data_IF_687957188406
#
_entry.id   IF_687957188406
#
_cell.length_a   1.000
_cell.length_b   1.000
_cell.length_c   1.000
_cell.angle_alpha   90.00
_cell.angle_beta   90.00
_cell.angle_gamma   90.00
#
_symmetry.space_group_name_H-M   'P 1'
#
loop_
_entity.id
_entity.type
_entity.pdbx_description
1 polymer ?
#
# COMPACT_ATOMS: atom_id res chain seq x y z
N UNK A 1 7.69 21.84 -19.13
CA UNK A 1 7.28 22.66 -18.67
C UNK A 1 5.56 23.14 -18.88
N UNK A 2 4.92 22.20 -18.14
CA UNK A 2 3.71 22.09 -18.54
C UNK A 2 3.05 22.72 -16.80
N UNK A 3 2.07 23.49 -17.02
CA UNK A 3 1.41 24.82 -15.47
C UNK A 3 0.27 23.73 -14.96
N UNK A 4 0.71 23.26 -13.75
CA UNK A 4 -0.09 22.58 -12.80
C UNK A 4 -1.45 23.46 -13.01
N UNK A 5 -2.41 22.97 -13.24
CA UNK A 5 -3.73 23.74 -13.19
C UNK A 5 -3.77 22.80 -11.24
N UNK A 6 -4.04 24.11 -9.86
CA UNK A 6 -4.49 23.57 -9.31
C UNK A 6 -5.77 21.86 -8.66
N UNK A 7 -5.34 21.10 -8.50
CA UNK A 7 -6.26 19.78 -8.27
C UNK A 7 -6.55 19.71 -6.75
N UNK A 8 -7.64 19.28 -6.08
CA UNK A 8 -8.12 19.16 -4.62
C UNK A 8 -7.15 17.91 -4.63
N UNK A 9 -6.53 17.83 -3.62
CA UNK A 9 -5.98 16.53 -2.65
C UNK A 9 -5.86 15.30 -2.91
N UNK A 10 -5.83 14.69 -3.76
CA UNK A 10 -5.52 13.24 -4.40
C UNK A 10 -6.67 12.34 -2.74
N UNK A 11 -7.98 11.92 -2.74
CA UNK A 11 -8.27 11.39 -1.25
C UNK A 11 -7.61 9.67 -1.62
N UNK A 12 -6.32 9.33 -0.89
CA UNK A 12 -6.02 8.06 -0.08
C UNK A 12 -6.91 7.60 0.33
N UNK A 13 -7.34 5.96 0.17
CA UNK A 13 -7.51 5.43 1.62
C UNK A 13 -7.79 5.85 2.48
N UNK A 14 -6.54 6.25 2.87
CA UNK A 14 -6.07 6.32 4.74
C UNK A 14 -6.34 8.09 4.58
N UNK A 15 -7.35 8.66 5.21
CA UNK A 15 -7.40 10.12 4.82
C UNK A 15 -6.93 10.41 6.35
N UNK A 16 -6.04 11.25 6.93
CA UNK A 16 -5.90 11.61 7.78
C UNK A 16 -6.66 12.57 9.02
N UNK A 17 -7.49 13.23 8.09
CA UNK A 17 -8.91 14.09 8.27
C UNK A 17 -9.59 13.50 9.78
N UNK A 18 -10.05 12.50 9.31
CA UNK A 18 -10.78 12.08 10.73
C UNK A 18 -10.10 11.50 12.05
N UNK A 19 -8.91 11.51 11.86
CA UNK A 19 -8.22 11.34 13.23
C UNK A 19 -7.68 12.41 14.03
N UNK A 20 -7.51 13.52 12.83
CA UNK A 20 -7.84 14.95 13.54
C UNK A 20 -9.07 15.42 14.69
N UNK A 21 -9.71 14.87 13.58
CA UNK A 21 -11.35 15.48 14.28
C UNK A 21 -11.83 14.68 15.92
N UNK A 22 -11.45 13.63 16.02
CA UNK A 22 -10.93 12.73 17.13
C UNK A 22 -10.09 13.06 17.80
N UNK A 23 -9.19 14.41 17.83
CA UNK A 23 -8.44 14.86 18.60
C UNK A 23 -6.74 14.26 18.78
N UNK A 24 -6.41 13.45 17.92
CA UNK A 24 -5.19 12.83 17.25
C UNK A 24 -4.72 13.98 16.33
N UNK A 25 -3.31 14.09 16.53
CA UNK A 25 -2.45 14.62 16.06
C UNK A 25 -1.56 13.92 15.01
N UNK A 26 -1.19 14.37 14.21
CA UNK A 26 -0.77 13.99 12.28
C UNK A 26 0.35 14.96 11.61
N UNK A 27 1.27 13.44 11.86
CA UNK A 27 2.67 14.40 11.21
C UNK A 27 2.25 13.36 9.73
N UNK A 28 2.11 14.62 8.50
CA UNK A 28 1.55 14.37 7.43
C UNK A 28 2.43 14.62 6.36
N UNK A 29 2.58 13.69 5.38
CA UNK A 29 3.81 13.33 4.62
C UNK A 29 3.71 13.80 3.28
N UNK A 30 4.69 14.75 2.65
CA UNK A 30 4.37 14.67 1.19
C UNK A 30 5.56 15.25 0.56
N UNK A 31 5.80 14.89 -0.92
CA UNK A 31 7.23 15.51 -1.47
C UNK A 31 7.12 16.77 -1.55
N UNK A 32 5.69 17.43 -1.94
CA UNK A 32 5.55 18.83 -1.47
C UNK A 32 4.46 19.47 -0.95
N UNK A 33 4.60 19.97 0.36
CA UNK A 33 4.04 20.20 1.16
C UNK A 33 3.23 21.05 1.24
N UNK A 34 3.36 22.04 0.31
CA UNK A 34 1.82 22.86 -0.46
C UNK A 34 0.95 21.70 -1.14
N UNK A 35 0.77 20.63 -1.30
CA UNK A 35 0.02 19.72 -1.11
C UNK A 35 -0.94 19.91 0.10
N UNK A 36 -0.36 19.88 1.34
CA UNK A 36 -1.05 19.73 2.48
C UNK A 36 -1.44 21.11 3.01
N UNK A 37 -1.90 22.34 2.12
CA UNK A 37 -1.99 23.57 2.94
C UNK A 37 -3.28 23.51 3.59
N UNK A 38 -4.29 22.60 2.81
CA UNK A 38 -5.80 22.46 2.99
C UNK A 38 -5.76 22.46 4.61
N UNK A 39 -5.11 20.96 4.33
CA UNK A 39 -5.42 20.52 5.62
C UNK A 39 -4.30 21.13 7.00
N UNK A 40 -3.37 22.12 6.80
CA UNK A 40 -2.93 22.18 7.69
C UNK A 40 -3.79 23.72 8.00
N UNK A 41 -4.66 24.08 7.44
CA UNK A 41 -5.32 25.36 7.64
C UNK A 41 -6.68 24.85 7.80
N UNK A 42 -7.40 23.65 8.08
CA UNK A 42 -8.02 23.26 8.68
C UNK A 42 -7.96 22.86 9.84
N UNK A 43 -6.90 22.23 10.37
CA UNK A 43 -6.69 21.31 11.66
C UNK A 43 -5.05 22.08 12.35
N UNK A 44 -4.44 23.54 11.60
CA UNK A 44 -3.66 24.37 12.49
C UNK A 44 -3.11 22.83 13.26
N UNK A 45 -2.93 23.41 14.48
CA UNK A 45 -1.54 22.65 14.73
C UNK A 45 -1.63 21.46 15.30
N UNK A 46 -3.03 20.62 15.37
CA UNK A 46 -3.05 19.40 15.19
C UNK A 46 -2.32 18.71 13.92
N UNK A 47 -1.93 19.23 12.61
CA UNK A 47 -1.02 18.86 11.42
C UNK A 47 0.20 19.05 11.50
N UNK A 48 0.92 18.59 11.41
CA UNK A 48 2.61 18.34 11.10
C UNK A 48 3.12 18.00 9.72
N UNK A 49 3.15 19.20 9.19
CA UNK A 49 3.37 18.64 7.50
C UNK A 49 5.02 18.93 7.91
N UNK A 50 5.27 17.32 6.69
CA UNK A 50 6.47 17.29 6.65
C UNK A 50 6.74 16.82 5.41
N UNK A 51 8.11 17.36 4.78
CA UNK A 51 8.66 17.16 3.22
C UNK A 51 9.28 16.04 3.12
N UNK A 52 9.38 14.63 2.40
CA UNK A 52 9.27 13.66 2.46
C UNK A 52 9.15 13.00 0.81
N UNK A 53 10.33 12.53 0.66
CA UNK A 53 10.47 11.43 -0.75
C UNK A 53 10.43 9.96 0.32
N UNK A 54 9.80 9.02 -0.01
CA UNK A 54 9.71 7.88 0.85
C UNK A 54 10.92 6.85 -0.09
N UNK A 55 11.44 7.41 -1.08
CA UNK A 55 12.99 6.54 -1.91
C UNK A 55 14.14 7.30 -1.49
N UNK A 56 14.19 8.53 -0.35
CA UNK A 56 15.08 8.88 0.62
C UNK A 56 15.30 8.27 2.48
N UNK A 57 15.93 7.56 2.07
CA UNK A 57 15.86 6.70 3.66
C UNK A 57 16.29 7.60 4.54
N UNK A 58 17.37 8.76 4.35
CA UNK A 58 17.82 9.47 5.24
C UNK A 58 17.00 10.30 5.33
N UNK A 59 15.54 11.03 4.31
CA UNK A 59 14.73 11.52 4.65
C UNK A 59 13.75 10.78 5.81
N UNK A 60 13.76 9.67 5.19
CA UNK A 60 12.28 8.96 6.08
C UNK A 60 12.37 8.90 7.24
N UNK A 61 13.69 8.76 7.55
CA UNK A 61 14.37 8.40 9.45
C UNK A 61 14.32 9.80 9.84
N UNK A 62 14.86 10.97 9.04
CA UNK A 62 14.67 12.27 9.57
C UNK A 62 13.00 12.35 10.13
N UNK A 63 12.37 12.21 9.34
CA UNK A 63 10.79 12.48 8.91
C UNK A 63 9.73 11.81 10.04
N UNK A 64 10.32 10.86 10.48
CA UNK A 64 9.86 9.88 11.50
C UNK A 64 10.73 10.26 12.73
N UNK A 65 12.08 10.81 13.29
CA UNK A 65 12.28 11.18 14.11
C UNK A 65 11.55 12.78 14.76
N UNK A 66 11.79 13.33 13.41
CA UNK A 66 10.82 14.98 13.59
C UNK A 66 9.53 14.47 13.99
N UNK A 67 9.19 13.26 13.96
CA UNK A 67 7.15 13.20 14.16
C UNK A 67 7.17 12.67 15.61
N UNK A 68 8.14 12.22 15.90
CA UNK A 68 8.19 11.60 17.49
C UNK A 68 8.50 12.87 18.42
N UNK A 69 9.39 13.37 17.37
CA UNK A 69 9.99 14.66 18.89
C UNK A 69 8.35 15.95 18.72
N UNK A 70 8.02 15.90 17.76
CA UNK A 70 7.12 16.82 17.80
C UNK A 70 5.66 16.30 18.47
N UNK A 71 5.25 15.53 17.97
CA UNK A 71 4.19 14.63 18.76
C UNK A 71 4.18 13.93 20.13
N UNK A 72 5.32 13.93 20.28
CA UNK A 72 5.76 13.17 21.61
C UNK A 72 5.69 11.89 21.72
N UNK A 73 4.84 11.14 20.86
CA UNK A 73 5.23 9.83 20.28
C UNK A 73 4.06 8.97 19.33
N UNK A 74 4.92 8.23 19.12
CA UNK A 74 3.97 7.39 17.98
C UNK A 74 3.18 6.29 18.35
N UNK A 75 1.99 6.19 17.98
CA UNK A 75 0.70 5.63 18.18
C UNK A 75 0.47 4.68 17.05
N UNK A 76 0.62 5.02 15.74
CA UNK A 76 0.05 4.66 14.30
C UNK A 76 0.99 4.81 12.90
N UNK A 77 1.49 4.29 12.34
CA UNK A 77 2.36 4.41 11.47
C UNK A 77 1.16 4.07 10.01
N UNK A 78 1.48 5.18 9.58
CA UNK A 78 0.99 4.72 8.15
C UNK A 78 1.59 4.97 6.65
N UNK A 79 1.92 3.41 5.78
CA UNK A 79 2.59 3.32 4.80
C UNK A 79 1.90 3.49 3.52
N UNK A 80 1.63 4.27 3.04
CA UNK A 80 0.25 5.04 2.16
C UNK A 80 0.95 5.17 0.55
N UNK A 81 2.16 5.72 0.76
CA UNK A 81 3.15 5.77 -0.77
C UNK A 81 3.21 5.31 -1.52
N UNK A 82 2.67 5.30 -2.80
CA UNK A 82 2.75 4.60 -3.90
C UNK A 82 1.82 4.23 -5.10
N UNK A 83 2.12 4.23 -6.30
CA UNK A 83 1.69 4.61 -7.17
C UNK A 83 1.31 2.70 -8.31
N UNK A 84 0.58 3.09 -9.35
CA UNK A 84 0.02 2.07 -9.93
C UNK A 84 0.96 2.37 -11.20
N UNK A 85 1.90 1.21 -11.90
CA UNK A 85 2.49 1.38 -13.11
C UNK A 85 1.66 0.19 -14.19
N UNK A 86 1.20 0.48 -15.58
CA UNK A 86 0.59 -0.08 -16.49
C UNK A 86 1.54 -0.35 -17.35
N UNK A 87 1.67 -1.60 -17.64
CA UNK A 87 2.44 -2.06 -18.46
C UNK A 87 2.97 -3.59 -18.80
N UNK A 88 2.74 -4.22 -19.86
CA UNK A 88 3.23 -5.47 -19.94
C UNK A 88 4.12 -5.70 -19.60
N UNK A 89 5.18 -7.34 -18.84
CA UNK A 89 6.26 -7.13 -18.13
C UNK A 89 7.35 -7.02 -19.58
N UNK A 90 7.52 -7.27 -20.89
CA UNK A 90 7.83 -6.86 -21.82
C UNK A 90 8.34 -5.13 -22.43
N UNK A 91 7.50 -4.91 -21.68
CA UNK A 91 7.28 -3.29 -22.21
C UNK A 91 7.55 -2.43 -20.75
N UNK A 92 8.00 -2.84 -19.87
CA UNK A 92 8.90 -2.19 -18.65
C UNK A 92 9.99 -1.84 -18.72
N UNK A 93 10.31 -0.48 -18.45
CA UNK A 93 12.03 -0.45 -18.57
C UNK A 93 12.38 -0.35 -17.59
N UNK A 94 14.06 -0.58 -17.85
CA UNK A 94 14.71 -1.10 -16.23
C UNK A 94 14.42 0.36 -14.91
N UNK A 95 14.43 1.50 -15.45
CA UNK A 95 14.05 2.90 -14.71
C UNK A 95 13.02 2.70 -14.13
N UNK A 96 12.05 2.09 -15.13
CA UNK A 96 10.47 2.22 -14.49
C UNK A 96 10.25 0.71 -13.55
N UNK A 97 10.94 -0.19 -13.56
CA UNK A 97 10.92 -1.28 -13.00
C UNK A 97 11.69 -0.59 -11.47
N UNK A 98 12.55 -0.26 -11.10
CA UNK A 98 13.57 0.09 -10.25
C UNK A 98 12.68 1.00 -9.22
N UNK A 99 11.41 2.21 -9.75
CA UNK A 99 11.20 3.01 -9.40
C UNK A 99 10.09 2.79 -8.66
N UNK A 100 9.34 1.64 -9.04
CA UNK A 100 8.36 1.21 -8.62
C UNK A 100 8.36 0.60 -7.48
N UNK A 101 9.94 -0.75 -7.50
CA UNK A 101 10.16 -0.98 -5.86
C UNK A 101 10.63 -0.13 -5.09
N UNK A 102 11.61 1.10 -5.33
CA UNK A 102 11.85 1.60 -4.73
C UNK A 102 10.62 2.41 -3.80
N UNK A 103 9.54 2.75 -4.07
CA UNK A 103 8.65 4.04 -4.05
C UNK A 103 7.67 2.54 -3.21
N UNK A 104 7.33 1.85 -3.60
CA UNK A 104 5.79 0.95 -3.11
C UNK A 104 6.79 -0.27 -1.87
N UNK A 105 7.70 -0.42 -2.42
CA UNK A 105 8.36 -1.41 -1.39
C UNK A 105 9.32 -0.64 -0.44
N UNK A 106 10.19 -0.56 -1.38
CA UNK A 106 11.67 -0.13 -0.07
C UNK A 106 11.07 1.52 0.88
N UNK A 107 10.37 2.00 0.00
CA UNK A 107 9.34 3.45 0.79
C UNK A 107 9.24 2.84 2.31
N UNK A 108 8.16 1.75 2.03
CA UNK A 108 7.50 1.22 3.35
C UNK A 108 8.50 0.57 4.33
N UNK A 109 9.43 0.39 3.74
CA UNK A 109 10.54 -0.67 4.18
C UNK A 109 10.94 0.54 5.16
N UNK A 110 11.80 1.74 4.48
CA UNK A 110 12.39 2.83 5.28
C UNK A 110 11.92 3.31 6.34
N UNK A 111 10.72 3.58 6.18
CA UNK A 111 9.58 4.30 7.44
C UNK A 111 9.36 3.51 8.14
N UNK A 112 9.34 2.19 8.09
CA UNK A 112 8.99 0.94 9.23
C UNK A 112 10.26 1.19 9.98
N UNK A 113 11.44 0.80 9.66
CA UNK A 113 12.85 0.66 10.15
C UNK A 113 13.03 1.75 10.83
N UNK A 114 12.39 2.98 10.31
CA UNK A 114 12.59 4.20 11.22
C UNK A 114 12.00 4.37 12.89
N UNK A 115 10.67 3.75 12.41
CA UNK A 115 9.67 4.21 13.31
C UNK A 115 9.85 2.90 14.33
N UNK A 116 10.38 1.60 14.15
CA UNK A 116 10.36 0.46 15.24
C UNK A 116 11.19 0.81 16.60
N UNK A 117 12.32 1.73 16.11
CA UNK A 117 13.03 1.30 17.44
C UNK A 117 12.01 2.81 18.76
N UNK A 118 11.11 3.47 18.00
CA UNK A 118 10.13 4.49 19.31
C UNK A 118 9.04 3.46 19.73
N UNK A 119 8.16 2.46 18.75
CA UNK A 119 7.08 1.43 18.85
C UNK A 119 7.97 0.67 19.72
N UNK A 120 9.14 0.21 19.41
CA UNK A 120 9.24 -0.47 20.82
C UNK A 120 9.76 -0.59 21.96
N UNK A 121 10.36 0.76 21.91
CA UNK A 121 10.69 1.59 23.81
C UNK A 121 9.07 1.73 24.22
N UNK A 122 8.55 2.16 23.33
CA UNK A 122 6.83 2.32 23.74
C UNK A 122 6.07 1.13 24.73
N UNK A 123 6.59 -0.26 23.88
CA UNK A 123 5.90 -1.01 24.17
C UNK A 123 4.83 -1.33 23.47
N UNK A 124 3.91 -0.45 22.62
CA UNK A 124 3.07 -0.80 21.78
C UNK A 124 3.37 0.15 20.98
N UNK A 125 2.36 -0.04 19.21
CA UNK A 125 2.27 0.67 18.02
C UNK A 125 1.40 0.01 17.24
N UNK A 126 0.70 0.59 16.58
CA UNK A 126 0.36 0.09 14.95
C UNK A 126 1.15 0.29 13.64
N UNK A 127 1.48 -0.61 12.99
CA UNK A 127 1.75 -0.38 11.40
C UNK A 127 1.08 -0.85 10.86
N UNK A 128 0.47 0.06 10.19
CA UNK A 128 -0.25 -0.19 8.70
C UNK A 128 0.28 -0.11 7.50
N UNK A 129 -0.41 -1.15 6.40
CA UNK A 129 0.28 -1.11 5.20
C UNK A 129 -0.43 -1.05 4.57
N UNK A 130 -0.27 -0.50 3.28
CA UNK A 130 -1.52 0.34 2.27
C UNK A 130 -1.04 -0.83 1.28
N UNK A 131 -1.57 -2.22 1.06
CA UNK A 131 -1.36 -2.91 0.11
C UNK A 131 -2.26 -2.74 -0.95
N UNK A 132 -2.48 -3.97 -1.33
CA UNK A 132 -3.87 -3.89 -2.53
C UNK A 132 -4.50 -5.60 -2.37
N UNK A 133 -5.62 -5.63 -2.99
CA UNK A 133 -5.88 -6.52 -3.49
C UNK A 133 -4.87 -7.36 -4.83
N UNK A 134 -4.11 -6.62 -5.50
CA UNK A 134 -3.00 -6.77 -6.11
C UNK A 134 -1.86 -7.35 -5.48
N UNK A 135 -2.01 -7.55 -3.83
CA UNK A 135 -0.98 -8.07 -3.17
C UNK A 135 -1.09 -9.72 -3.30
N UNK A 136 -2.58 -10.13 -3.36
CA UNK A 136 -3.18 -11.65 -2.80
C UNK A 136 -3.36 -12.35 -4.41
N UNK A 137 -3.90 -11.35 -5.33
CA UNK A 137 -3.68 -11.64 -6.91
C UNK A 137 -3.36 -11.33 -8.31
N UNK A 138 -2.71 -11.61 -9.11
CA UNK A 138 -2.40 -11.03 -10.13
C UNK A 138 -3.13 -10.82 -11.24
N UNK A 139 -2.99 -9.77 -11.85
CA UNK A 139 -4.04 -9.64 -13.23
C UNK A 139 -2.87 -8.59 -14.82
N UNK A 140 -3.05 -9.32 -15.74
CA UNK A 140 -2.64 -8.29 -16.79
C UNK A 140 -2.26 -7.11 -16.45
N UNK A 141 -1.11 -6.57 -17.14
CA UNK A 141 -0.49 -5.10 -17.29
C UNK A 141 -0.25 -4.34 -16.05
N UNK A 142 -0.41 -5.41 -15.00
CA UNK A 142 -0.02 -4.28 -13.77
C UNK A 142 1.21 -5.33 -12.84
N UNK A 143 1.92 -6.31 -13.58
CA UNK A 143 2.88 -6.88 -13.14
C UNK A 143 3.17 -6.74 -12.22
N UNK A 144 4.24 -6.01 -12.59
CA UNK A 144 5.33 -4.95 -11.71
C UNK A 144 4.54 -4.14 -10.28
N UNK A 145 3.58 -3.83 -10.46
CA UNK A 145 2.95 -3.31 -8.95
C UNK A 145 2.67 -4.28 -8.62
N UNK A 146 2.02 -5.55 -8.87
CA UNK A 146 1.90 -6.71 -8.02
C UNK A 146 2.92 -7.38 -7.47
N UNK A 147 4.43 -7.34 -8.39
CA UNK A 147 5.40 -7.71 -7.47
C UNK A 147 6.04 -6.79 -6.32
N UNK A 148 5.32 -5.53 -6.29
CA UNK A 148 6.21 -4.26 -5.26
C UNK A 148 4.97 -5.18 -4.08
N UNK A 149 3.42 -5.32 -4.27
CA UNK A 149 2.46 -5.31 -3.09
C UNK A 149 2.67 -6.77 -2.85
N UNK A 150 3.04 -7.17 -3.41
CA UNK A 150 3.75 -9.12 -2.96
C UNK A 150 4.49 -8.81 -2.33
N UNK A 151 5.54 -7.79 -2.31
CA UNK A 151 6.98 -8.29 -1.65
C UNK A 151 6.49 -7.21 0.03
N UNK A 152 5.54 -6.31 -0.84
CA UNK A 152 4.75 -5.40 0.55
C UNK A 152 4.15 -6.66 1.71
N UNK A 153 3.55 -7.33 1.19
CA UNK A 153 2.87 -8.80 1.69
C UNK A 153 3.47 -9.42 2.73
N UNK A 154 4.64 -9.46 1.66
CA UNK A 154 5.39 -11.02 2.33
C UNK A 154 6.43 -10.13 3.45
N UNK A 155 7.29 -8.75 3.66
CA UNK A 155 7.78 -8.92 4.63
C UNK A 155 6.98 -8.47 5.81
N UNK A 156 5.85 -8.03 5.73
CA UNK A 156 4.92 -7.45 6.88
C UNK A 156 4.17 -8.71 7.37
N UNK A 157 3.89 -9.72 6.46
CA UNK A 157 4.04 -10.68 7.37
C UNK A 157 5.29 -11.45 7.94
N UNK A 158 6.20 -11.24 7.82
CA UNK A 158 6.99 -11.22 8.86
C UNK A 158 7.57 -10.81 9.82
N UNK A 159 7.40 -9.06 9.59
CA UNK A 159 7.71 -8.19 10.41
C UNK A 159 6.47 -8.31 11.93
N UNK A 160 5.02 -8.90 11.46
CA UNK A 160 3.86 -9.18 12.78
C UNK A 160 4.25 -10.20 13.71
N UNK A 161 5.22 -10.82 12.97
CA UNK A 161 5.31 -12.17 14.17
C UNK A 161 7.05 -11.90 14.65
N UNK A 162 7.90 -11.01 13.80
CA UNK A 162 9.35 -10.26 14.68
C UNK A 162 8.67 -9.53 15.94
N UNK A 163 7.16 -8.80 15.87
CA UNK A 163 7.30 -7.72 16.41
C UNK A 163 6.06 -7.97 17.96
N UNK A 164 5.81 -8.62 17.41
CA UNK A 164 4.65 -9.24 18.74
C UNK A 164 4.57 -9.47 19.58
N UNK A 165 6.01 -9.80 19.91
CA UNK A 165 6.48 -10.01 21.79
C UNK A 165 7.06 -8.15 21.92
N UNK A 166 6.74 -7.08 21.21
CA UNK A 166 6.97 -6.03 21.74
C UNK A 166 5.73 -5.10 22.00
N UNK A 167 4.48 -5.95 21.61
CA UNK A 167 3.09 -4.92 21.49
C UNK A 167 2.84 -4.51 20.23
N UNK A 168 3.56 -4.32 19.31
CA UNK A 168 2.99 -3.86 18.08
C UNK A 168 2.65 -4.20 17.36
N UNK A 169 1.65 -3.98 16.47
CA UNK A 169 0.75 -4.56 15.46
C UNK A 169 0.71 -4.38 14.48
N UNK A 170 0.95 -5.34 13.34
CA UNK A 170 0.88 -4.80 11.74
C UNK A 170 -0.24 -4.99 11.45
N UNK A 171 -0.74 -4.52 10.13
CA UNK A 171 -2.27 -4.35 9.18
C UNK A 171 -1.64 -4.27 7.81
N UNK A 172 -2.09 -5.02 7.02
CA UNK A 172 -2.04 -5.19 6.05
C UNK A 172 -3.20 -4.30 5.47
N UNK A 173 -3.32 -3.39 4.59
CA UNK A 173 -5.61 -3.13 4.17
C UNK A 173 -4.65 -3.30 2.47
N UNK A 174 -6.01 -4.08 2.33
CA UNK A 174 -5.86 -4.28 0.91
C UNK A 174 -6.51 -4.06 0.27
N UNK A 175 -7.51 -2.74 -0.41
CA UNK A 175 -7.90 -2.49 -1.32
C UNK A 175 -8.31 -2.65 -2.46
N UNK A 176 -9.91 -2.71 -3.00
CA UNK A 176 -9.71 -2.75 -4.37
C UNK A 176 -10.05 -1.88 -5.41
N UNK A 177 -10.81 -1.71 -6.68
CA UNK A 177 -10.95 0.42 -6.68
C UNK A 177 -11.71 0.56 -6.15
N UNK A 178 -11.04 1.93 -5.95
CA UNK A 178 -11.54 3.23 -5.76
C UNK A 178 -11.62 4.33 -6.46
N UNK A 179 -12.28 4.79 -6.54
CA UNK A 179 -12.61 6.18 -6.68
C UNK A 179 -11.45 6.77 -6.96
N UNK A 180 -10.22 6.79 -7.32
CA UNK A 180 -8.74 8.02 -6.73
C UNK A 180 -8.27 8.00 -8.46
N UNK A 181 -7.69 8.85 -8.13
CA UNK A 181 -6.02 9.28 -9.20
C UNK A 181 -5.40 8.08 -9.50
N UNK A 182 -5.18 6.71 -8.97
CA UNK A 182 -4.54 6.08 -8.38
C UNK A 182 -4.11 5.16 -10.52
N UNK A 183 -5.30 4.92 -10.73
CA UNK A 183 -4.68 4.72 -12.49
C UNK A 183 -5.05 6.00 -13.17
N UNK A 184 -5.44 7.24 -12.86
CA UNK A 184 -5.32 8.61 -13.40
C UNK A 184 -3.69 9.00 -13.61
N UNK A 185 -3.83 10.01 -13.26
CA UNK A 185 -2.65 11.34 -13.98
C UNK A 185 -1.19 10.74 -13.02
N UNK A 186 -1.78 10.16 -11.64
CA UNK A 186 -0.62 9.06 -10.89
C UNK A 186 -0.09 8.42 -11.31
N UNK A 187 -0.64 7.70 -12.20
CA UNK A 187 -0.39 6.18 -12.98
C UNK A 187 0.79 6.65 -13.63
N UNK A 188 1.86 5.96 -13.77
CA UNK A 188 2.97 5.55 -15.08
C UNK A 188 2.09 4.47 -16.17
N UNK A 189 2.76 4.62 -17.30
CA UNK A 189 2.72 4.42 -18.23
C UNK A 189 3.91 3.76 -19.19
N UNK A 190 4.24 2.14 -19.32
CA UNK A 190 5.42 2.07 -20.21
C UNK A 190 4.94 2.21 -21.79
N UNK A 191 5.86 2.34 -22.43
CA UNK A 191 5.41 2.69 -24.00
C UNK A 191 4.93 0.91 -24.81
N UNK A 192 3.68 1.32 -25.04
CA UNK A 192 3.13 0.02 -25.22
C UNK A 192 3.86 -0.64 -26.64
N UNK A 193 3.68 -2.20 -27.29
CA UNK A 193 3.90 -2.82 -28.05
C UNK A 193 3.17 -3.23 -28.89
N UNK A 194 3.23 -3.57 -29.97
CA UNK A 194 2.33 -3.64 -30.78
C UNK A 194 1.75 -4.92 -31.20
N UNK A 195 3.02 -5.66 -30.47
CA UNK A 195 2.65 -7.52 -30.03
C UNK A 195 1.55 -7.54 -29.36
N UNK A 196 1.35 -6.76 -28.34
CA UNK A 196 -0.27 -6.58 -27.06
C UNK A 196 -1.85 -5.93 -27.50
N UNK A 197 -1.59 -5.07 -28.31
CA UNK A 197 -2.68 -4.33 -28.67
C UNK A 197 -3.81 -5.00 -28.69
N UNK A 198 -4.02 -6.35 -28.91
CA UNK A 198 -5.03 -7.15 -28.77
C UNK A 198 -5.43 -7.53 -27.48
N UNK A 199 -4.14 -7.93 -26.57
CA UNK A 199 -4.74 -8.44 -25.65
C UNK A 199 -4.22 -7.40 -24.45
N UNK A 200 -4.35 -6.25 -24.54
CA UNK A 200 -4.15 -4.99 -23.79
C UNK A 200 -6.15 -4.65 -24.21
N UNK A 201 -6.76 -4.31 -25.63
CA UNK A 201 -7.85 -4.75 -25.51
C UNK A 201 -8.73 -5.15 -24.84
N UNK A 202 -8.68 -6.26 -24.65
CA UNK A 202 -9.08 -7.83 -24.16
C UNK A 202 -8.93 -7.48 -22.23
N UNK A 203 -7.69 -6.93 -21.89
CA UNK A 203 -7.35 -6.54 -20.75
C UNK A 203 -7.78 -5.29 -20.06
N UNK A 204 -7.74 -4.46 -21.04
CA UNK A 204 -8.94 -2.98 -20.51
C UNK A 204 -10.89 -3.54 -20.43
N UNK A 205 -11.04 -4.15 -21.16
CA UNK A 205 -12.08 -3.91 -21.27
C UNK A 205 -12.87 -5.33 -19.72
N UNK A 206 -11.75 -6.06 -19.50
CA UNK A 206 -11.95 -6.93 -18.80
C UNK A 206 -11.55 -6.35 -17.14
N UNK A 207 -10.93 -4.77 -17.09
CA UNK A 207 -10.73 -3.88 -16.08
C UNK A 207 -11.86 -3.22 -16.16
N UNK A 208 -12.31 -2.75 -17.07
CA UNK A 208 -13.41 -1.88 -16.99
C UNK A 208 -14.68 -2.36 -16.20
N UNK A 209 -15.13 -3.77 -16.85
CA UNK A 209 -16.16 -4.43 -16.14
C UNK A 209 -15.93 -4.76 -14.78
N UNK A 210 -14.89 -4.93 -13.97
CA UNK A 210 -14.44 -5.06 -12.56
C UNK A 210 -14.87 -3.51 -12.04
N UNK A 211 -14.54 -2.69 -12.50
CA UNK A 211 -13.75 -1.17 -11.91
C UNK A 211 -15.58 -0.54 -12.02
N UNK A 212 -16.30 -1.11 -13.02
CA UNK A 212 -17.85 -0.68 -12.98
C UNK A 212 -18.27 0.11 -11.93
N UNK A 213 -18.43 -0.26 -10.62
CA UNK A 213 -18.54 0.57 -9.37
C UNK A 213 -17.33 0.35 -8.67
N UNK A 214 -16.84 1.91 -8.83
CA UNK A 214 -15.46 2.07 -7.38
C UNK A 214 -15.88 2.21 -6.36
N UNK A 215 -15.24 1.99 -5.34
CA UNK A 215 -15.72 2.40 -3.92
C UNK A 215 -15.50 3.72 -3.65
N UNK A 216 -16.43 4.37 -2.54
CA UNK A 216 -15.79 5.97 -2.53
C UNK A 216 -14.86 5.83 -1.50
N UNK A 217 -13.79 6.47 -1.77
CA UNK A 217 -12.86 6.73 -0.78
C UNK A 217 -13.22 7.51 0.70
N UNK A 218 -14.54 8.49 0.44
CA UNK A 218 -14.53 8.78 1.90
C UNK A 218 -14.91 7.44 2.57
N UNK A 219 -16.11 6.23 2.19
CA UNK A 219 -15.94 5.41 3.32
C UNK A 219 -15.17 4.94 3.85
N UNK A 220 -13.43 4.59 3.68
CA UNK A 220 -12.84 3.58 4.53
C UNK A 220 -12.08 4.68 5.23
N UNK A 221 -12.40 6.01 5.55
CA UNK A 221 -12.53 6.39 6.79
C UNK A 221 -12.83 6.01 8.20
N UNK A 222 -13.99 5.82 8.60
CA UNK A 222 -14.25 4.81 9.27
C UNK A 222 -13.98 3.45 9.45
N UNK A 223 -13.51 3.01 8.25
CA UNK A 223 -13.06 1.33 8.30
C UNK A 223 -11.66 1.37 8.77
N UNK A 224 -10.53 2.36 8.15
CA UNK A 224 -9.46 2.46 9.04
C UNK A 224 -9.06 3.17 10.58
N UNK A 225 -10.03 4.27 11.19
CA UNK A 225 -10.67 3.86 12.46
C UNK A 225 -10.77 2.99 13.41
N UNK A 226 -12.10 1.64 12.41
CA UNK A 226 -12.12 0.46 13.46
C UNK A 226 -10.82 -0.50 13.42
N UNK A 227 -9.88 -0.55 12.33
CA UNK A 227 -8.93 -1.33 12.08
C UNK A 227 -7.77 -0.74 13.37
N UNK A 228 -7.81 0.78 13.30
CA UNK A 228 -6.75 0.95 14.21
C UNK A 228 -7.39 1.18 15.77
N UNK A 229 -8.44 0.68 16.18
CA UNK A 229 -9.01 0.77 17.38
C UNK A 229 -9.30 -0.38 17.89
N UNK A 230 -9.45 -1.27 17.22
CA UNK A 230 -9.30 -2.78 17.23
C UNK A 230 -8.70 -3.14 18.37
N UNK A 231 -8.92 -4.07 19.70
CA UNK A 231 -8.23 -4.26 20.30
C UNK A 231 -6.81 -5.59 19.84
N UNK A 232 -7.38 -6.77 18.80
CA UNK A 232 -7.10 -7.04 18.06
C UNK A 232 -7.06 -7.23 16.88
N UNK A 233 -6.39 -6.18 16.24
CA UNK A 233 -6.60 -5.91 14.28
C UNK A 233 -6.64 -7.19 13.76
N UNK A 234 -6.59 -7.23 13.08
CA UNK A 234 -6.21 -8.30 11.73
C UNK A 234 -5.50 -8.24 11.18
N UNK A 235 -4.05 -9.20 10.57
CA UNK A 235 -3.03 -9.03 10.05
C UNK A 235 -3.34 -8.29 8.38
N UNK A 236 -4.29 -8.73 7.69
CA UNK A 236 -5.35 -8.59 6.68
C UNK A 236 -6.56 -8.13 6.91
N UNK A 237 -7.00 -7.04 6.07
CA UNK A 237 -8.09 -6.65 5.62
C UNK A 237 -8.91 -6.37 4.76
N UNK A 238 -9.80 -6.89 3.87
CA UNK A 238 -9.74 -5.74 2.69
C UNK A 238 -10.94 -4.87 2.45
N UNK A 239 -10.82 -3.36 1.71
CA UNK A 239 -11.53 -2.78 1.93
C UNK A 239 -12.11 -2.94 0.52
N UNK A 240 -13.44 -2.69 0.40
CA UNK A 240 -14.53 -2.67 -0.80
C UNK A 240 -15.23 -4.00 -0.69
N UNK A 241 -15.71 -3.68 -2.53
CA UNK A 241 -16.96 -5.02 -2.25
C UNK A 241 -16.20 -6.07 -3.45
N UNK A 242 -16.37 -6.99 -3.35
CA UNK A 242 -15.97 -8.23 -4.33
C UNK A 242 -14.30 -9.06 -4.00
N UNK A 243 -13.60 -8.20 -3.10
CA UNK A 243 -12.24 -8.65 -2.92
C UNK A 243 -11.48 -10.37 -2.35
N UNK A 244 -13.23 -10.26 -1.11
CA UNK A 244 -12.86 -11.65 -0.69
C UNK A 244 -13.48 -13.24 -1.30
N UNK A 245 -14.39 -12.58 -2.25
CA UNK A 245 -14.55 -13.78 -3.55
C UNK A 245 -13.62 -14.09 -4.54
N UNK A 246 -13.14 -12.98 -5.16
CA UNK A 246 -11.72 -13.25 -5.87
C UNK A 246 -10.65 -13.56 -5.11
N UNK A 247 -9.92 -13.11 -4.10
CA UNK A 247 -9.46 -13.85 -3.31
C UNK A 247 -9.15 -15.41 -3.21
N UNK A 248 -10.87 -15.31 -2.48
CA UNK A 248 -11.07 -16.58 -2.28
C UNK A 248 -10.96 -18.11 -3.72
N UNK A 249 -11.59 -17.67 -4.54
CA UNK A 249 -11.30 -18.22 -6.36
C UNK A 249 -9.57 -18.43 -6.38
N UNK A 250 -8.84 -17.60 -6.23
CA UNK A 250 -7.40 -17.69 -6.75
C UNK A 250 -6.67 -18.65 -5.72
N UNK A 251 -6.89 -18.69 -4.49
CA UNK A 251 -6.68 -19.48 -3.45
C UNK A 251 -7.11 -20.69 -3.77
N UNK A 252 -8.42 -20.93 -4.21
CA UNK A 252 -9.10 -22.50 -4.11
C UNK A 252 -8.56 -22.92 -5.16
N UNK A 253 -7.94 -22.18 -6.40
CA UNK A 253 -7.19 -22.73 -7.40
C UNK A 253 -6.10 -23.01 -7.90
N UNK A 254 -4.78 -21.95 -7.00
CA UNK A 254 -3.96 -22.63 -6.59
C UNK A 254 -3.83 -23.93 -5.29
N UNK A 255 -4.63 -24.15 -4.31
CA UNK A 255 -4.54 -25.06 -3.64
C UNK A 255 -4.86 -26.40 -4.38
N UNK A 256 -5.82 -26.52 -5.13
CA UNK A 256 -6.06 -27.36 -6.31
C UNK A 256 -4.80 -28.05 -7.14
N UNK A 257 -3.87 -26.86 -7.59
CA UNK A 257 -2.90 -27.32 -8.62
C UNK A 257 -2.08 -27.74 -7.84
N UNK A 258 -1.58 -27.50 -6.42
CA UNK A 258 -0.70 -27.73 -5.62
C UNK A 258 -0.97 -29.31 -4.92
N UNK A 259 -2.17 -29.73 -5.00
CA UNK A 259 -2.89 -31.30 -4.54
C UNK A 259 -2.27 -32.01 -5.66
N UNK A 260 -2.90 -31.21 -6.89
CA UNK A 260 -2.53 -32.37 -8.19
C UNK A 260 -0.97 -32.54 -8.28
N UNK A 261 -0.34 -31.58 -7.58
CA UNK A 261 1.47 -31.93 -7.99
C UNK A 261 2.11 -31.95 -7.08
N UNK A 262 1.41 -32.39 -5.68
CA UNK A 262 2.07 -33.01 -4.70
C UNK A 262 2.79 -33.99 -4.70
N UNK A 263 2.64 -35.18 -5.03
CA UNK A 263 3.38 -36.20 -5.54
C UNK A 263 4.57 -35.87 -6.33
N UNK A 264 4.85 -34.92 -7.28
CA UNK A 264 6.20 -34.58 -7.42
C UNK A 264 7.13 -33.65 -6.47
N UNK A 265 6.62 -32.58 -5.54
CA UNK A 265 7.09 -32.01 -4.68
C UNK A 265 7.21 -33.39 -3.86
N UNK A 266 6.67 -34.45 -3.56
CA UNK A 266 7.34 -35.22 -2.40
C UNK A 266 8.13 -35.87 -3.25
N UNK A 267 8.41 -36.66 -4.00
CA UNK A 267 9.80 -37.13 -5.04
C UNK A 267 10.84 -36.40 -5.00
N UNK A 268 10.93 -34.89 -5.10
CA UNK A 268 11.80 -33.82 -5.39
C UNK A 268 12.72 -33.83 -3.79
N UNK A 269 11.64 -34.34 -2.77
CA UNK A 269 12.49 -34.59 -1.68
C UNK A 269 13.60 -35.41 -1.66
N UNK A 270 13.57 -36.79 -2.51
CA UNK A 270 14.23 -37.67 -2.69
C UNK A 270 13.85 -39.09 -1.42
N UNK A 271 13.98 -40.27 -1.88
CA UNK A 271 13.48 -41.24 -1.16
C UNK A 271 14.50 -40.99 0.28
N UNK A 272 13.26 -41.57 1.08
CA UNK A 272 14.37 -42.11 2.60
C UNK A 272 15.00 -43.61 2.65
N UNK A 273 16.36 -43.34 2.42
CA UNK A 273 17.29 -44.33 2.09
C UNK A 273 16.98 -45.14 3.04
#
# INVERSE_FOLDING_TARGET
MIPSKGRPPTQHPVDPLDRVQRGDRVAATARDTATLKDLVETYGDAVLPLALDVTDRAAAFEAVRVAHERLGRLDVVVNNAGYGHFGFIEEVTEAEARQQIEVNLFGALWVTQAALPYLREQGNGHIIQVSSIGGISAFPLVGLYHASKWGLEGFSQALAQEVAGFGIKVTLVEPTGFSTDWSGSSAVRSAPLPAYDEVREQTMKARAARMSRPGDPAATRAAILAVVDAEQPPLRIFFGDGPLALATADYESRLKTWREWEHISVAAHGAEG
#
